data_IF_977482081966
#
_entry.id   IF_977482081966
#
_cell.length_a   1.000
_cell.length_b   1.000
_cell.length_c   1.000
_cell.angle_alpha   90.00
_cell.angle_beta   90.00
_cell.angle_gamma   90.00
#
_symmetry.space_group_name_H-M   'P 1'
#
loop_
_entity.id
_entity.type
_entity.pdbx_description
1 polymer ?
#
# COMPACT_ATOMS: atom_id res chain seq x y z
N UNK A 1 33.00 4.14 -44.48
CA UNK A 1 32.06 3.42 -43.87
C UNK A 1 31.24 3.92 -42.61
N UNK A 2 30.10 3.50 -42.41
CA UNK A 2 29.06 4.04 -41.08
C UNK A 2 29.33 4.58 -40.38
N UNK A 3 28.71 6.08 -40.26
CA UNK A 3 28.60 6.59 -38.85
C UNK A 3 28.24 5.84 -37.86
N UNK A 4 28.55 5.60 -36.64
CA UNK A 4 28.09 5.07 -34.86
C UNK A 4 28.16 6.22 -34.14
N UNK A 5 27.77 7.38 -35.02
CA UNK A 5 27.16 8.18 -33.89
C UNK A 5 26.22 7.52 -32.79
N UNK A 6 26.92 7.08 -31.61
CA UNK A 6 25.54 6.77 -30.64
C UNK A 6 24.33 8.04 -30.58
N UNK A 7 23.18 7.39 -30.23
CA UNK A 7 22.17 7.95 -30.07
C UNK A 7 22.10 8.31 -28.56
N UNK A 8 23.35 9.14 -27.80
CA UNK A 8 23.32 9.80 -26.69
C UNK A 8 22.47 10.90 -26.56
N UNK A 9 21.02 10.54 -25.91
CA UNK A 9 20.55 11.32 -26.20
C UNK A 9 21.37 12.89 -25.91
N UNK A 10 21.44 13.98 -26.38
CA UNK A 10 22.39 14.79 -26.24
C UNK A 10 22.05 16.09 -25.43
N UNK A 11 22.07 15.91 -24.22
CA UNK A 11 21.41 16.77 -22.94
C UNK A 11 22.28 18.57 -23.68
N UNK A 12 20.89 18.98 -24.12
CA UNK A 12 21.29 20.05 -24.07
C UNK A 12 20.58 20.88 -23.18
N UNK A 13 21.61 22.20 -22.63
CA UNK A 13 21.92 22.72 -21.63
C UNK A 13 20.14 23.47 -21.81
N UNK A 14 19.48 23.20 -20.79
CA UNK A 14 18.67 25.00 -20.50
C UNK A 14 19.56 25.85 -19.68
N UNK A 15 19.34 26.95 -20.07
CA UNK A 15 19.76 28.44 -19.42
C UNK A 15 18.42 29.16 -19.28
N UNK A 16 18.80 30.28 -18.18
CA UNK A 16 17.63 30.66 -17.57
C UNK A 16 17.91 31.51 -18.51
N UNK A 17 16.97 32.73 -19.27
CA UNK A 17 17.30 33.70 -20.05
C UNK A 17 16.03 34.75 -19.47
N UNK A 18 15.03 34.41 -18.78
CA UNK A 18 14.55 35.56 -17.53
C UNK A 18 13.63 35.55 -16.50
N UNK A 19 13.55 35.87 -15.69
CA UNK A 19 12.89 35.40 -14.34
C UNK A 19 12.16 36.72 -13.81
N UNK A 20 10.73 36.55 -13.03
CA UNK A 20 10.44 37.64 -12.45
C UNK A 20 9.81 36.54 -10.86
N UNK A 21 8.91 37.13 -10.28
CA UNK A 21 8.44 36.77 -9.13
C UNK A 21 7.60 35.49 -9.21
N UNK A 22 7.03 35.36 -10.35
CA UNK A 22 6.04 34.43 -10.89
C UNK A 22 6.30 33.62 -11.72
N UNK A 23 7.37 33.77 -12.45
CA UNK A 23 8.08 33.00 -13.69
C UNK A 23 9.24 32.99 -14.19
N UNK A 24 10.28 31.59 -14.47
CA UNK A 24 11.33 31.30 -15.34
C UNK A 24 11.01 31.27 -16.56
N UNK A 25 11.85 31.81 -17.71
CA UNK A 25 11.47 31.41 -18.81
C UNK A 25 13.54 30.75 -19.35
N UNK A 26 12.97 29.72 -19.33
CA UNK A 26 14.34 28.70 -20.44
C UNK A 26 14.46 28.82 -21.74
N UNK A 27 15.71 29.15 -22.48
CA UNK A 27 16.17 28.33 -23.32
C UNK A 27 16.45 27.26 -23.29
N UNK A 28 16.11 26.53 -24.39
CA UNK A 28 17.20 25.64 -24.65
C UNK A 28 18.08 25.62 -25.54
N UNK A 29 19.52 25.28 -25.63
CA UNK A 29 20.61 25.06 -26.08
C UNK A 29 20.58 26.64 -26.51
N UNK A 30 20.72 26.62 -27.80
CA UNK A 30 20.85 28.46 -28.51
C UNK A 30 19.59 28.75 -29.15
N UNK A 31 18.97 28.35 -28.72
CA UNK A 31 17.30 28.22 -29.61
C UNK A 31 16.90 27.53 -30.53
N UNK A 32 15.89 27.40 -30.89
CA UNK A 32 14.62 28.54 -30.99
C UNK A 32 13.82 28.50 -29.85
N UNK A 33 13.55 26.45 -29.19
CA UNK A 33 12.94 26.27 -28.42
C UNK A 33 13.16 27.47 -26.96
N UNK A 34 11.97 27.85 -26.47
CA UNK A 34 11.71 28.08 -24.96
C UNK A 34 10.69 27.75 -24.03
N UNK A 35 11.11 28.04 -22.62
CA UNK A 35 9.98 27.12 -21.92
C UNK A 35 10.10 28.25 -20.75
N UNK A 36 8.45 28.93 -20.97
CA UNK A 36 8.09 29.92 -19.56
C UNK A 36 7.46 28.69 -18.70
N UNK A 37 8.06 28.75 -17.29
CA UNK A 37 7.56 28.00 -16.49
C UNK A 37 6.73 29.23 -15.48
N UNK A 38 5.19 29.42 -15.26
CA UNK A 38 4.73 30.09 -13.77
C UNK A 38 4.39 29.01 -12.67
N UNK A 39 4.59 29.70 -11.92
CA UNK A 39 4.69 29.03 -10.45
C UNK A 39 2.72 29.55 -9.88
N UNK A 40 2.50 30.52 -10.16
CA UNK A 40 0.95 30.53 -9.69
C UNK A 40 0.18 30.79 -10.23
N UNK A 41 -1.01 30.39 -10.95
CA UNK A 41 -1.29 28.74 -10.91
C UNK A 41 0.05 28.32 -11.48
N UNK A 42 0.17 26.96 -11.64
CA UNK A 42 1.20 26.40 -11.99
C UNK A 42 0.81 26.32 -13.86
N UNK A 43 1.48 26.45 -14.76
CA UNK A 43 1.30 26.63 -15.84
C UNK A 43 3.18 26.57 -16.72
N UNK A 44 2.92 25.54 -17.65
CA UNK A 44 4.15 25.49 -18.53
C UNK A 44 3.87 25.67 -20.08
N UNK A 45 4.48 26.94 -20.82
CA UNK A 45 4.27 26.84 -21.78
C UNK A 45 5.32 27.01 -22.77
N UNK A 46 5.71 25.81 -24.23
CA UNK A 46 6.34 25.68 -25.09
C UNK A 46 6.46 26.45 -26.11
N UNK A 47 7.84 27.11 -26.30
CA UNK A 47 7.40 28.36 -27.86
C UNK A 47 8.60 27.84 -28.33
N UNK A 48 8.50 28.25 -29.81
CA UNK A 48 9.58 28.31 -30.49
C UNK A 48 9.46 30.01 -30.79
N UNK A 49 10.45 30.53 -30.40
CA UNK A 49 10.81 31.72 -30.58
C UNK A 49 9.97 32.36 -29.93
N UNK A 50 8.45 33.26 -30.47
CA UNK A 50 7.62 33.79 -29.99
C UNK A 50 6.28 33.16 -30.40
N UNK A 51 6.44 31.74 -30.99
CA UNK A 51 4.89 31.15 -31.33
C UNK A 51 4.45 30.11 -30.19
N UNK A 52 3.72 30.30 -29.85
CA UNK A 52 3.53 29.60 -28.64
C UNK A 52 2.29 27.95 -29.46
N UNK A 53 3.64 26.74 -28.80
CA UNK A 53 3.24 25.30 -29.46
C UNK A 53 2.16 24.47 -28.73
N UNK A 54 2.69 24.70 -27.44
CA UNK A 54 1.59 24.13 -26.38
C UNK A 54 1.96 24.53 -25.09
N UNK A 55 0.55 24.38 -24.45
CA UNK A 55 0.52 24.66 -22.96
C UNK A 55 0.41 23.67 -22.17
N UNK A 56 0.91 23.10 -21.32
CA UNK A 56 0.74 22.32 -20.43
C UNK A 56 -0.07 22.78 -18.68
N UNK A 57 -1.21 22.48 -18.65
CA UNK A 57 -2.13 22.63 -17.05
C UNK A 57 -2.97 24.27 -17.14
N UNK A 58 -3.01 24.58 -18.71
CA UNK A 58 -3.95 25.81 -19.11
C UNK A 58 -5.10 25.83 -18.37
N UNK A 59 -5.57 25.05 -18.60
CA UNK A 59 -7.16 24.81 -18.22
C UNK A 59 -6.93 24.61 -16.73
N UNK A 60 -5.89 24.53 -15.71
CA UNK A 60 -5.90 24.43 -14.34
C UNK A 60 -6.07 22.68 -13.94
N UNK A 61 -6.36 21.79 -14.91
CA UNK A 61 -6.57 20.76 -14.47
C UNK A 61 -5.87 19.63 -14.01
N UNK A 62 -4.65 19.92 -13.95
CA UNK A 62 -3.70 19.25 -13.25
C UNK A 62 -4.30 18.94 -11.81
N UNK A 63 -4.36 17.40 -12.08
CA UNK A 63 -4.78 17.28 -10.57
C UNK A 63 -4.15 15.53 -10.15
N UNK A 64 -3.23 15.67 -9.19
CA UNK A 64 -2.21 14.57 -8.59
C UNK A 64 -2.71 14.29 -7.06
N UNK A 65 -3.43 12.66 -7.45
CA UNK A 65 -3.41 12.29 -6.03
C UNK A 65 -2.74 11.74 -5.43
N UNK A 66 -2.76 12.33 -4.20
CA UNK A 66 -1.68 12.36 -3.48
C UNK A 66 -1.78 10.91 -2.63
N UNK A 67 -0.98 10.08 -2.36
CA UNK A 67 -1.39 8.84 -1.48
C UNK A 67 -1.21 8.64 0.20
N UNK A 68 -2.64 8.73 0.36
CA UNK A 68 -3.03 8.78 1.67
C UNK A 68 -2.86 7.32 2.96
N UNK A 69 -2.66 7.63 4.12
CA UNK A 69 -2.78 6.39 4.74
C UNK A 69 -3.90 5.63 4.51
N UNK A 70 -3.72 4.18 4.19
CA UNK A 70 -4.62 3.64 3.76
C UNK A 70 -5.86 3.37 5.15
N UNK A 71 -6.73 3.72 4.71
CA UNK A 71 -7.84 3.63 5.73
C UNK A 71 -8.44 2.32 5.47
N UNK A 72 -7.80 1.96 7.49
CA UNK A 72 -8.11 0.58 7.48
C UNK A 72 -9.09 0.63 8.17
N UNK A 73 -10.17 -0.31 8.16
CA UNK A 73 -11.23 0.20 8.58
C UNK A 73 -11.25 -0.68 10.37
N UNK A 74 -12.36 -0.09 11.21
CA UNK A 74 -11.97 -0.99 12.26
C UNK A 74 -12.66 -2.08 12.58
N UNK A 75 -13.68 -2.92 11.29
CA UNK A 75 -13.17 -4.32 11.43
C UNK A 75 -12.65 -4.98 10.99
N UNK A 76 -11.12 -4.49 10.42
CA UNK A 76 -10.27 -5.39 9.70
C UNK A 76 -9.28 -5.00 11.36
N UNK A 77 -9.24 -4.58 12.06
CA UNK A 77 -8.22 -4.12 13.43
C UNK A 77 -8.48 -4.98 13.91
N UNK A 78 -10.47 -5.37 14.58
CA UNK A 78 -11.19 -6.16 14.95
C UNK A 78 -10.90 -7.99 14.84
N UNK A 79 -10.73 -8.22 13.69
CA UNK A 79 -10.60 -9.25 13.37
C UNK A 79 -9.11 -10.31 13.82
N UNK A 80 -8.17 -9.33 13.24
CA UNK A 80 -6.92 -9.94 13.69
C UNK A 80 -7.08 -9.37 15.53
N UNK A 81 -7.46 -8.99 16.21
CA UNK A 81 -7.53 -9.59 17.57
C UNK A 81 -8.52 -9.94 18.11
N UNK A 82 -9.61 -10.28 17.81
CA UNK A 82 -10.35 -11.22 18.09
C UNK A 82 -10.87 -12.57 17.82
N UNK A 83 -9.37 -12.65 16.79
CA UNK A 83 -9.15 -14.34 16.39
C UNK A 83 -8.42 -14.62 17.64
N UNK A 84 -7.01 -14.32 17.69
CA UNK A 84 -6.21 -14.25 18.64
C UNK A 84 -6.97 -14.82 19.94
N UNK A 85 -7.96 -13.43 20.47
CA UNK A 85 -8.97 -13.95 21.56
C UNK A 85 -9.70 -15.12 21.21
N UNK A 86 -9.86 -15.42 20.59
CA UNK A 86 -11.13 -16.58 20.51
C UNK A 86 -10.44 -18.10 20.81
N UNK A 87 -9.48 -17.97 19.87
CA UNK A 87 -8.00 -19.44 19.81
C UNK A 87 -8.12 -19.63 21.36
N UNK A 88 -7.36 -18.24 22.08
CA UNK A 88 -7.35 -18.74 23.53
C UNK A 88 -8.17 -19.12 24.68
N UNK A 89 -9.30 -18.34 24.06
CA UNK A 89 -10.61 -18.92 24.64
C UNK A 89 -11.32 -20.38 24.63
N UNK A 90 -10.51 -20.76 23.33
CA UNK A 90 -10.86 -22.23 23.01
C UNK A 90 -10.15 -22.75 23.48
N UNK A 91 -8.95 -22.81 23.53
CA UNK A 91 -7.71 -23.60 24.12
C UNK A 91 -7.93 -23.63 25.44
N UNK A 92 -8.87 -22.88 26.06
CA UNK A 92 -8.60 -23.17 27.70
C UNK A 92 -10.23 -23.86 27.74
N UNK A 93 -10.76 -23.89 27.14
CA UNK A 93 -12.04 -24.83 26.95
C UNK A 93 -12.23 -25.93 26.77
N UNK A 94 -11.34 -26.55 25.78
CA UNK A 94 -10.81 -27.86 25.42
C UNK A 94 -9.83 -28.47 25.96
N UNK A 95 -9.71 -27.94 27.29
CA UNK A 95 -8.54 -28.09 27.70
C UNK A 95 -8.95 -29.36 29.08
N UNK A 96 -10.57 -29.53 28.93
CA UNK A 96 -11.16 -30.09 30.33
C UNK A 96 -12.04 -31.52 29.84
N UNK A 97 -11.19 -32.08 28.70
CA UNK A 97 -11.77 -33.29 27.76
C UNK A 97 -11.18 -34.06 27.06
N UNK A 98 -10.31 -34.92 28.39
CA UNK A 98 -9.29 -36.18 28.24
C UNK A 98 -9.55 -37.03 29.64
N UNK A 99 -10.52 -37.49 28.78
CA UNK A 99 -10.93 -38.99 30.09
C UNK A 99 -10.03 -40.01 29.62
N UNK A 100 -8.81 -40.05 29.80
CA UNK A 100 -8.40 -41.64 29.36
C UNK A 100 -8.59 -43.02 30.53
N UNK A 101 -8.74 -43.95 29.72
CA UNK A 101 -9.09 -45.27 29.98
C UNK A 101 -8.29 -46.51 31.23
N UNK A 102 -8.93 -47.45 31.30
CA UNK A 102 -8.45 -48.35 32.35
C UNK A 102 -7.30 -49.29 32.43
N UNK A 103 -6.50 -49.32 33.52
CA UNK A 103 -6.28 -50.59 33.51
C UNK A 103 -5.23 -51.11 35.05
N UNK A 104 -5.13 -51.95 35.62
CA UNK A 104 -6.09 -53.07 35.80
C UNK A 104 -5.64 -53.56 37.34
N UNK A 105 -5.74 -54.71 37.90
CA UNK A 105 -5.04 -55.71 39.03
C UNK A 105 -5.55 -55.51 40.78
N UNK A 106 -5.77 -56.72 41.25
CA UNK A 106 -6.56 -57.06 41.92
C UNK A 106 -6.72 -57.51 43.30
N UNK A 107 -7.25 -57.66 43.65
CA UNK A 107 -7.73 -58.35 45.23
C UNK A 107 -9.16 -58.64 45.77
N UNK A 108 -9.86 -59.64 45.41
CA UNK A 108 -10.80 -60.18 46.45
C UNK A 108 -11.02 -60.53 47.52
N UNK A 109 -11.62 -60.50 49.01
CA UNK A 109 -12.85 -61.31 48.58
C UNK A 109 -14.14 -60.96 49.38
N UNK A 110 -15.21 -61.66 49.13
CA UNK A 110 -16.38 -62.25 50.04
C UNK A 110 -17.31 -60.81 50.96
N UNK A 111 -18.70 -61.54 50.54
CA UNK A 111 -19.22 -62.56 50.81
C UNK A 111 -21.00 -62.33 50.43
N UNK A 112 -21.89 -63.32 50.20
CA UNK A 112 -23.04 -63.45 49.55
C UNK A 112 -24.31 -63.22 50.95
N UNK A 113 -25.30 -64.03 50.25
CA UNK A 113 -26.64 -63.35 49.31
C UNK A 113 -27.98 -62.88 50.04
N UNK A 114 -28.99 -62.54 49.29
CA UNK A 114 -30.20 -62.76 49.87
C UNK A 114 -31.16 -62.26 48.48
N UNK A 115 -31.77 -62.23 47.41
CA UNK A 115 -32.97 -63.07 47.46
C UNK A 115 -34.31 -62.34 47.33
N UNK A 116 -35.16 -62.53 46.43
CA UNK A 116 -36.44 -62.03 47.05
C UNK A 116 -37.24 -60.99 46.17
N UNK A 117 -37.61 -61.91 44.81
CA UNK A 117 -38.61 -61.53 44.01
C UNK A 117 -39.59 -61.03 44.73
N UNK A 118 -40.85 -60.27 44.34
CA UNK A 118 -42.37 -60.31 43.91
C UNK A 118 -43.15 -58.98 43.28
N UNK A 119 -44.13 -59.25 42.30
CA UNK A 119 -44.54 -58.68 41.70
C UNK A 119 -45.78 -58.35 42.89
#
# INVERSE_FOLDING_TARGET
MAAVAAVAARRRRLSVSGRDENSVELTMAEGPYKIILTARPFRLDLLEDRSLLLSVNARGLLEFEHQRAPRVSFSDKVNLTLGSIWDKIKNLFSRQGSKDPAEGDGAQPEETPRDGDKA
#
